data_IF_116805921046
#
_entry.id   IF_116805921046
#
_cell.length_a   1.000
_cell.length_b   1.000
_cell.length_c   1.000
_cell.angle_alpha   90.00
_cell.angle_beta   90.00
_cell.angle_gamma   90.00
#
_symmetry.space_group_name_H-M   'P 1'
#
loop_
_entity.id
_entity.type
_entity.pdbx_description
1 polymer ?
#
# COMPACT_ATOMS: atom_id res chain seq x y z
N UNK A 1 19.02 80.06 14.27
CA UNK A 1 19.81 78.84 14.53
C UNK A 1 18.75 77.90 14.66
N UNK A 2 17.40 77.80 14.93
CA UNK A 2 16.56 76.71 15.78
C UNK A 2 15.32 76.22 14.84
N UNK A 3 15.38 76.76 13.27
CA UNK A 3 14.24 76.22 12.41
C UNK A 3 14.28 75.43 11.56
N UNK A 4 15.94 75.17 11.29
CA UNK A 4 16.34 74.42 10.29
C UNK A 4 16.28 72.73 10.57
N UNK A 5 15.94 72.71 11.74
CA UNK A 5 16.31 71.17 12.72
C UNK A 5 14.09 71.12 12.52
N UNK A 6 13.43 71.24 12.21
CA UNK A 6 11.68 70.71 12.29
C UNK A 6 11.20 70.22 10.98
N UNK A 7 12.01 70.75 9.86
CA UNK A 7 12.14 70.06 8.69
C UNK A 7 12.24 68.98 7.80
N UNK A 8 13.49 68.42 8.80
CA UNK A 8 14.42 67.29 8.17
C UNK A 8 13.32 66.04 9.29
N UNK A 9 12.68 66.07 10.16
CA UNK A 9 12.05 65.41 11.00
C UNK A 9 10.73 64.44 10.05
N UNK A 10 10.01 65.72 9.97
CA UNK A 10 8.85 65.68 8.47
C UNK A 10 8.98 64.85 7.42
N UNK A 11 10.72 65.03 6.79
CA UNK A 11 10.44 64.18 5.63
C UNK A 11 11.16 62.79 6.16
N UNK A 12 11.84 62.63 7.15
CA UNK A 12 12.05 61.18 7.49
C UNK A 12 10.93 60.16 7.89
N UNK A 13 9.88 61.18 8.56
CA UNK A 13 8.92 60.02 9.07
C UNK A 13 7.54 59.94 7.65
N UNK A 14 7.67 60.94 6.26
CA UNK A 14 6.87 60.21 5.49
C UNK A 14 7.74 59.31 4.59
N UNK A 15 9.15 58.68 4.69
CA UNK A 15 9.88 58.08 3.97
C UNK A 15 9.78 56.53 4.48
N UNK A 16 9.22 56.66 5.37
CA UNK A 16 9.13 54.92 6.54
C UNK A 16 7.95 54.13 6.25
N UNK A 17 7.11 55.11 5.97
CA UNK A 17 5.97 54.44 5.91
C UNK A 17 5.61 53.31 4.93
N UNK A 18 6.00 53.61 3.44
CA UNK A 18 6.31 52.71 2.33
C UNK A 18 7.36 51.79 2.55
N UNK A 19 7.88 52.11 3.39
CA UNK A 19 9.18 50.67 3.41
C UNK A 19 8.46 49.72 4.19
N UNK A 20 7.84 50.18 5.32
CA UNK A 20 6.98 49.18 6.30
C UNK A 20 6.15 48.22 5.99
N UNK A 21 5.48 48.88 4.46
CA UNK A 21 4.25 48.10 3.78
C UNK A 21 5.08 47.33 2.59
N UNK A 22 6.02 47.08 2.44
CA UNK A 22 6.45 46.47 1.76
C UNK A 22 6.98 45.35 2.52
N UNK A 23 7.58 45.37 3.13
CA UNK A 23 7.82 44.40 4.35
C UNK A 23 6.94 43.33 5.46
N UNK A 24 5.51 43.89 5.01
CA UNK A 24 4.79 43.38 5.24
C UNK A 24 4.14 41.63 4.05
N UNK A 25 4.34 42.28 3.16
CA UNK A 25 3.92 41.56 2.05
C UNK A 25 4.57 40.46 1.78
N UNK A 26 5.80 40.02 2.59
CA UNK A 26 6.88 38.78 2.39
C UNK A 26 6.67 37.68 3.28
N UNK A 27 5.98 37.78 4.08
CA UNK A 27 5.12 36.89 4.55
C UNK A 27 3.92 35.96 4.38
N UNK A 28 4.16 35.52 3.23
CA UNK A 28 2.76 34.39 3.18
C UNK A 28 3.32 33.12 3.84
N UNK A 29 2.37 32.89 4.56
CA UNK A 29 2.54 31.94 5.74
C UNK A 29 2.90 30.75 4.99
N UNK A 30 4.14 30.03 4.71
CA UNK A 30 3.96 28.80 4.05
C UNK A 30 3.28 28.02 4.62
N UNK A 31 1.79 27.80 4.34
CA UNK A 31 0.78 26.79 4.85
C UNK A 31 1.60 25.39 4.74
N UNK A 32 2.37 25.04 6.19
CA UNK A 32 2.96 24.00 6.70
C UNK A 32 1.10 22.66 6.83
N UNK A 33 0.62 22.88 5.44
CA UNK A 33 -0.46 22.13 5.61
C UNK A 33 -0.50 21.40 3.90
N UNK A 34 -0.61 20.22 4.01
CA UNK A 34 -0.72 19.33 2.85
C UNK A 34 -1.38 19.78 1.35
N UNK A 35 -1.86 20.69 1.28
CA UNK A 35 -2.24 21.01 -0.05
C UNK A 35 -1.06 20.24 -1.55
N UNK A 36 -1.86 19.27 -2.10
CA UNK A 36 -1.20 19.50 -3.39
C UNK A 36 -0.78 20.53 -4.40
N UNK A 37 -0.28 20.66 -5.07
CA UNK A 37 0.00 21.69 -6.10
C UNK A 37 -1.67 21.86 -7.00
N UNK A 38 -2.34 23.41 -6.79
CA UNK A 38 -3.13 23.45 -7.43
C UNK A 38 -3.19 23.09 -8.98
N UNK A 39 -3.95 22.29 -9.64
CA UNK A 39 -4.48 21.51 -10.70
C UNK A 39 -5.60 22.66 -12.06
N UNK A 40 -5.55 22.89 -13.25
CA UNK A 40 -6.38 22.97 -14.22
C UNK A 40 -7.11 22.23 -14.52
N UNK A 41 -8.14 21.39 -14.34
CA UNK A 41 -9.14 20.34 -14.76
C UNK A 41 -9.71 20.34 -16.15
N UNK A 42 -9.33 21.42 -16.80
CA UNK A 42 -9.82 21.81 -17.90
C UNK A 42 -8.72 21.26 -19.00
N UNK A 43 -7.82 21.05 -18.65
CA UNK A 43 -6.50 20.52 -19.14
C UNK A 43 -5.93 19.31 -18.88
N UNK A 44 -5.34 18.22 -19.45
CA UNK A 44 -4.27 17.42 -19.82
C UNK A 44 -3.91 17.75 -18.64
N UNK A 45 -4.09 16.49 -16.84
CA UNK A 45 -2.96 16.81 -15.77
C UNK A 45 -2.06 16.24 -15.78
N UNK A 46 -0.65 16.66 -16.06
CA UNK A 46 0.48 15.96 -15.95
C UNK A 46 0.86 15.61 -14.67
N UNK A 47 1.03 13.88 -14.95
CA UNK A 47 1.15 12.63 -13.61
C UNK A 47 2.44 12.10 -14.19
N UNK A 48 3.29 12.01 -13.44
CA UNK A 48 4.27 11.27 -13.40
C UNK A 48 4.56 10.14 -12.89
N UNK A 49 5.22 8.98 -14.45
CA UNK A 49 4.78 7.30 -13.97
C UNK A 49 6.15 7.12 -13.28
N UNK A 50 6.89 6.55 -12.30
CA UNK A 50 8.54 6.34 -11.86
C UNK A 50 8.38 4.73 -11.93
N UNK A 51 9.18 4.22 -12.75
CA UNK A 51 9.42 2.66 -13.07
C UNK A 51 10.86 2.63 -12.56
N UNK A 52 10.85 1.30 -12.37
CA UNK A 52 12.43 0.23 -11.82
C UNK A 52 13.23 0.18 -13.59
N UNK A 53 12.84 0.58 -14.47
CA UNK A 53 13.67 0.46 -15.94
C UNK A 53 14.98 0.81 -15.79
N UNK A 54 15.72 0.20 -16.56
CA UNK A 54 16.87 0.36 -16.33
C UNK A 54 17.80 0.06 -15.31
N UNK A 55 17.23 -0.64 -14.32
CA UNK A 55 17.93 -1.61 -12.61
C UNK A 55 19.43 -2.52 -13.89
N UNK A 56 19.38 -3.03 -14.52
CA UNK A 56 20.53 -3.80 -15.41
C UNK A 56 19.37 -5.38 -15.12
N UNK A 57 18.29 -5.48 -14.33
CA UNK A 57 17.37 -6.58 -13.91
C UNK A 57 16.20 -6.49 -15.67
N UNK A 58 16.03 -7.86 -16.20
CA UNK A 58 15.04 -8.11 -17.03
C UNK A 58 13.74 -8.20 -16.71
N UNK A 59 13.43 -8.82 -15.53
CA UNK A 59 12.55 -8.49 -14.44
C UNK A 59 11.84 -6.92 -14.31
N UNK A 60 12.76 -6.55 -14.03
CA UNK A 60 12.29 -4.85 -13.47
C UNK A 60 12.05 -4.22 -15.12
N UNK A 61 12.80 -4.17 -15.77
CA UNK A 61 12.13 -3.85 -17.31
C UNK A 61 11.11 -4.27 -17.81
N UNK A 62 10.58 -5.79 -17.56
CA UNK A 62 9.71 -6.13 -17.71
C UNK A 62 8.23 -5.79 -16.64
N UNK A 63 8.41 -5.53 -15.57
CA UNK A 63 7.27 -4.88 -14.48
C UNK A 63 7.53 -3.24 -15.05
N UNK A 64 8.87 -2.38 -15.45
CA UNK A 64 8.40 -1.17 -15.54
C UNK A 64 7.23 -1.13 -16.89
N UNK A 65 7.22 -1.67 -17.72
CA UNK A 65 6.61 -2.14 -19.58
C UNK A 65 5.35 -2.18 -18.70
N UNK A 66 4.50 -3.11 -17.80
CA UNK A 66 3.77 -3.82 -17.05
C UNK A 66 3.01 -2.58 -16.26
N UNK A 67 3.87 -1.73 -15.66
CA UNK A 67 3.53 -0.70 -15.20
C UNK A 67 2.57 0.63 -15.60
N UNK A 68 3.47 0.64 -16.55
CA UNK A 68 3.08 1.51 -17.67
C UNK A 68 2.08 1.19 -18.50
N UNK A 69 2.12 -0.13 -18.98
CA UNK A 69 0.35 -0.55 -20.05
C UNK A 69 -0.53 -0.77 -19.23
N UNK A 70 -0.65 -0.78 -17.97
CA UNK A 70 -1.63 -0.91 -16.99
C UNK A 70 -2.27 0.36 -16.63
N UNK A 71 -1.69 1.78 -16.25
CA UNK A 71 -1.64 3.40 -16.31
C UNK A 71 -2.12 3.37 -17.42
N UNK A 72 -1.86 2.87 -19.06
CA UNK A 72 -2.44 3.43 -19.87
C UNK A 72 -3.57 3.11 -20.05
N UNK A 73 -4.01 1.84 -19.67
CA UNK A 73 -5.20 0.88 -19.92
C UNK A 73 -6.28 1.69 -19.05
N UNK A 74 -5.98 2.27 -17.75
CA UNK A 74 -6.71 2.96 -16.57
C UNK A 74 -6.91 4.46 -17.46
N UNK A 75 -6.43 4.67 -17.95
CA UNK A 75 -6.39 6.10 -18.71
C UNK A 75 -7.30 6.20 -19.70
N UNK A 76 -7.68 5.27 -20.29
CA UNK A 76 -9.01 4.57 -21.62
C UNK A 76 -10.32 4.71 -20.91
N UNK A 77 -10.77 4.31 -19.34
CA UNK A 77 -11.71 4.89 -18.91
C UNK A 77 -12.48 5.71 -18.44
N UNK A 78 -11.47 6.46 -18.40
CA UNK A 78 -11.12 7.83 -17.72
C UNK A 78 -12.50 8.46 -18.38
N UNK A 79 -13.45 9.49 -17.79
CA UNK A 79 -14.73 10.09 -17.88
C UNK A 79 -14.52 11.35 -17.25
N UNK A 80 -14.71 12.51 -18.49
CA UNK A 80 -14.59 13.85 -17.75
C UNK A 80 -13.30 14.09 -17.22
N UNK A 81 -11.96 13.27 -16.92
CA UNK A 81 -10.63 13.68 -16.68
C UNK A 81 -9.26 13.38 -18.27
N UNK A 82 -8.91 14.46 -17.96
CA UNK A 82 -7.50 13.82 -19.28
C UNK A 82 -6.00 14.03 -18.37
N UNK A 83 -5.31 13.34 -18.58
CA UNK A 83 -4.09 12.90 -18.08
C UNK A 83 -2.80 12.81 -18.91
N UNK A 84 -1.82 13.58 -18.95
CA UNK A 84 -1.08 13.66 -19.32
C UNK A 84 0.34 12.99 -18.49
N UNK A 85 0.64 11.31 -19.35
CA UNK A 85 1.19 10.62 -18.35
C UNK A 85 2.41 10.27 -18.99
N UNK A 86 3.30 11.12 -17.91
CA UNK A 86 5.25 11.07 -18.57
C UNK A 86 5.75 9.58 -17.58
N UNK A 87 6.71 9.36 -18.07
CA UNK A 87 7.43 8.00 -17.74
C UNK A 87 8.72 8.16 -17.39
N UNK A 88 9.25 7.93 -15.93
CA UNK A 88 10.52 8.39 -15.53
C UNK A 88 11.13 6.56 -14.90
N UNK A 89 12.63 7.05 -15.16
CA UNK A 89 13.28 5.70 -15.41
C UNK A 89 14.01 5.86 -14.07
N UNK A 90 13.73 4.98 -12.81
CA UNK A 90 14.46 5.14 -11.89
C UNK A 90 15.76 4.08 -11.45
N UNK A 91 15.93 3.25 -12.36
CA UNK A 91 17.05 2.13 -12.61
C UNK A 91 16.83 1.33 -10.81
N UNK A 92 15.71 1.39 -10.61
CA UNK A 92 15.67 0.58 -8.93
C UNK A 92 16.51 1.43 -7.62
N UNK A 93 17.20 2.49 -7.92
CA UNK A 93 18.14 3.09 -7.09
C UNK A 93 17.33 4.40 -6.81
N UNK A 94 17.27 4.76 -5.05
CA UNK A 94 16.91 5.70 -4.42
C UNK A 94 17.41 7.44 -5.06
N UNK A 95 18.57 7.06 -5.30
CA UNK A 95 19.33 9.39 -5.79
C UNK A 95 18.69 9.12 -6.97
N UNK A 96 18.77 8.10 -8.00
CA UNK A 96 17.82 8.24 -9.34
C UNK A 96 16.74 8.52 -9.28
N UNK A 97 16.02 8.00 -8.46
CA UNK A 97 14.57 7.83 -8.19
C UNK A 97 14.24 9.72 -7.64
N UNK A 98 15.06 9.67 -6.87
CA UNK A 98 15.12 11.59 -5.86
C UNK A 98 15.31 12.71 -7.47
N UNK A 99 16.44 12.48 -8.17
CA UNK A 99 16.92 13.38 -9.49
C UNK A 99 15.27 13.00 -10.24
N UNK A 100 15.03 12.14 -11.17
CA UNK A 100 13.79 11.81 -11.78
C UNK A 100 12.34 12.41 -11.40
N UNK A 101 12.24 12.52 -9.92
CA UNK A 101 11.37 13.51 -9.04
C UNK A 101 11.53 14.86 -9.25
N UNK A 102 12.26 15.27 -8.84
CA UNK A 102 13.19 16.98 -9.47
C UNK A 102 12.94 16.92 -10.29
N UNK A 103 12.99 16.40 -11.43
CA UNK A 103 13.23 16.09 -13.28
C UNK A 103 11.47 16.33 -13.07
N UNK A 104 10.80 15.38 -12.75
CA UNK A 104 9.27 15.70 -13.74
C UNK A 104 8.57 16.77 -12.75
N UNK A 105 8.74 17.03 -11.82
CA UNK A 105 8.23 18.17 -11.02
C UNK A 105 8.71 19.47 -11.92
N UNK A 106 9.72 19.64 -12.47
CA UNK A 106 10.60 21.09 -13.25
C UNK A 106 9.88 20.63 -14.60
N UNK A 107 9.24 19.19 -14.83
CA UNK A 107 8.92 19.21 -16.26
C UNK A 107 7.13 19.59 -16.01
N UNK A 108 6.69 19.97 -15.03
CA UNK A 108 5.30 20.17 -14.53
C UNK A 108 4.19 19.22 -13.74
N UNK A 109 4.84 18.04 -13.82
CA UNK A 109 3.80 16.66 -12.88
C UNK A 109 3.32 17.63 -11.29
N UNK A 110 1.89 17.22 -11.34
CA UNK A 110 1.32 17.75 -10.42
C UNK A 110 1.01 16.25 -8.98
N UNK A 111 1.17 15.37 -9.76
CA UNK A 111 1.46 14.16 -8.47
C UNK A 111 2.66 13.08 -9.30
N UNK A 112 3.27 12.04 -8.55
CA UNK A 112 3.72 11.13 -8.98
C UNK A 112 3.38 9.48 -8.71
N UNK A 113 3.05 8.71 -9.25
CA UNK A 113 2.53 7.54 -9.47
C UNK A 113 4.18 6.73 -9.08
N UNK A 114 4.38 5.74 -8.19
CA UNK A 114 5.44 4.96 -7.82
C UNK A 114 6.63 6.03 -7.23
N UNK A 115 7.82 5.71 -6.99
CA UNK A 115 8.22 4.04 -7.55
C UNK A 115 7.63 3.06 -6.86
N UNK A 116 8.66 1.62 -7.10
CA UNK A 116 8.23 0.62 -6.59
C UNK A 116 8.58 0.16 -5.30
N UNK A 117 10.22 0.35 -5.16
CA UNK A 117 11.35 -0.28 -3.84
C UNK A 117 11.13 0.76 -3.10
N UNK A 118 11.03 0.61 -1.80
CA UNK A 118 10.65 1.73 -0.76
C UNK A 118 11.75 2.88 -0.23
N UNK A 119 13.39 2.40 -0.92
CA UNK A 119 14.29 3.81 -0.75
C UNK A 119 14.16 4.01 -1.55
N UNK A 120 13.85 4.44 -2.91
CA UNK A 120 13.24 5.17 -3.73
C UNK A 120 12.14 5.85 -3.82
N UNK A 121 11.07 5.31 -3.23
CA UNK A 121 9.51 5.87 -2.54
C UNK A 121 10.10 7.03 -1.30
N UNK A 122 11.06 6.25 -0.96
CA UNK A 122 11.08 7.97 0.42
C UNK A 122 11.86 8.82 -0.49
N UNK A 123 12.84 8.33 -1.10
CA UNK A 123 14.06 9.75 -1.65
C UNK A 123 12.92 10.39 -2.95
N UNK A 124 12.10 9.93 -3.43
CA UNK A 124 11.70 10.55 -4.44
C UNK A 124 10.50 11.25 -3.52
N UNK A 125 9.20 10.41 -2.41
CA UNK A 125 9.50 11.55 -1.61
C UNK A 125 9.79 13.13 -1.11
N UNK A 126 10.85 12.71 -0.69
CA UNK A 126 11.39 13.93 0.16
C UNK A 126 11.84 14.86 -0.92
N UNK A 127 12.25 14.61 -2.19
CA UNK A 127 12.42 15.18 -3.50
C UNK A 127 11.38 16.38 -3.90
N UNK A 128 9.88 15.42 -3.69
CA UNK A 128 8.92 15.94 -3.73
C UNK A 128 7.95 17.00 -2.91
N UNK A 129 8.39 16.73 -1.46
CA UNK A 129 7.94 17.47 -0.30
C UNK A 129 8.44 19.03 -0.69
N UNK A 130 9.37 19.30 -1.10
CA UNK A 130 9.15 21.01 -0.92
C UNK A 130 8.37 21.66 -1.62
N UNK A 131 7.86 20.75 -2.93
CA UNK A 131 6.98 21.47 -3.54
C UNK A 131 5.25 20.98 -3.63
N UNK A 132 5.37 20.22 -2.37
CA UNK A 132 3.68 20.02 -2.12
C UNK A 132 3.47 18.91 -3.09
N UNK A 133 4.17 18.23 -3.55
CA UNK A 133 3.55 17.27 -4.99
C UNK A 133 3.73 15.70 -3.94
N UNK A 134 2.39 15.05 -4.27
CA UNK A 134 2.25 13.42 -3.39
C UNK A 134 2.69 12.67 -3.97
N UNK A 135 3.10 11.59 -3.61
CA UNK A 135 3.86 10.46 -4.76
C UNK A 135 2.86 9.62 -3.85
N UNK A 136 2.34 8.73 -4.82
CA UNK A 136 1.66 7.62 -4.76
C UNK A 136 2.20 6.13 -5.15
N UNK A 137 3.33 5.52 -3.89
CA UNK A 137 4.26 5.13 -4.11
C UNK A 137 3.54 3.19 -4.11
N UNK A 138 4.36 2.77 -5.17
CA UNK A 138 3.48 0.96 -5.46
C UNK A 138 4.18 0.46 -4.42
N UNK A 139 4.95 0.65 -3.59
CA UNK A 139 6.23 -0.18 -2.47
C UNK A 139 5.21 -0.72 -1.15
N UNK A 140 4.71 -1.62 -0.45
CA UNK A 140 3.74 -2.29 0.23
C UNK A 140 4.98 -2.36 2.02
N UNK A 141 5.53 -1.24 2.04
CA UNK A 141 6.63 -0.89 3.18
C UNK A 141 5.44 0.54 3.91
N UNK A 142 4.80 0.37 4.88
CA UNK A 142 4.14 0.78 5.62
C UNK A 142 5.51 2.04 5.99
N UNK A 143 6.38 1.87 6.32
CA UNK A 143 7.71 2.43 6.96
C UNK A 143 7.83 3.81 6.74
N UNK A 144 7.37 3.45 5.37
CA UNK A 144 8.28 5.52 4.11
C UNK A 144 6.55 5.95 3.93
N UNK A 145 5.49 5.57 4.83
CA UNK A 145 4.20 6.14 4.52
C UNK A 145 4.15 7.90 5.27
N UNK A 146 3.78 8.22 5.11
CA UNK A 146 3.85 9.90 6.02
C UNK A 146 4.27 11.14 4.90
N UNK A 147 4.10 12.03 5.77
CA UNK A 147 4.46 13.71 4.80
C UNK A 147 3.27 13.57 3.76
N UNK A 148 4.15 13.41 2.39
CA UNK A 148 3.41 13.46 0.68
C UNK A 148 3.57 12.04 0.53
N UNK A 149 4.28 10.98 1.47
CA UNK A 149 3.72 9.67 0.72
C UNK A 149 2.96 8.66 1.18
N UNK A 150 2.14 8.24 0.40
CA UNK A 150 1.11 6.99 0.27
C UNK A 150 1.52 6.27 -0.54
N UNK A 151 1.47 4.72 0.67
CA UNK A 151 1.28 3.05 0.58
C UNK A 151 0.14 3.41 -0.38
N UNK A 152 0.51 2.27 -2.10
CA UNK A 152 -0.78 1.85 -2.65
C UNK A 152 -0.53 0.27 -2.61
N UNK A 153 1.11 -0.64 -2.33
CA UNK A 153 1.22 -1.64 -2.13
C UNK A 153 0.30 -2.45 -1.12
N UNK A 154 -0.36 -3.93 -1.06
CA UNK A 154 -0.97 -4.47 -0.27
C UNK A 154 0.07 -4.45 1.16
N UNK A 155 -0.29 -3.96 2.21
CA UNK A 155 0.13 -4.25 2.90
C UNK A 155 0.06 -5.31 4.30
N UNK A 156 1.32 -5.83 5.06
CA UNK A 156 1.04 -7.09 6.31
C UNK A 156 -0.25 -6.79 6.93
N UNK A 157 0.09 -5.46 6.95
CA UNK A 157 -1.38 -4.85 8.37
C UNK A 157 -2.79 -4.78 7.49
N UNK A 158 -2.75 -4.57 5.95
CA UNK A 158 -4.56 -4.89 5.49
C UNK A 158 -4.95 -6.12 5.35
N UNK A 159 -3.92 -7.19 5.68
CA UNK A 159 -3.70 -8.77 5.37
C UNK A 159 -4.53 -9.17 6.83
N UNK A 160 -3.42 -8.98 7.81
CA UNK A 160 -3.56 -9.17 8.99
C UNK A 160 -5.44 -8.99 9.27
N UNK A 161 -5.21 -7.81 9.44
CA UNK A 161 -6.63 -6.57 9.70
C UNK A 161 -8.06 -8.02 9.67
N UNK A 162 -7.84 -8.22 8.22
CA UNK A 162 -9.10 -8.86 7.02
C UNK A 162 -9.32 -9.86 8.12
N UNK A 163 -8.29 -10.12 7.90
CA UNK A 163 -8.03 -12.39 8.23
C UNK A 163 -8.53 -12.41 9.88
N UNK A 164 -7.69 -11.27 10.86
CA UNK A 164 -8.35 -11.50 12.29
C UNK A 164 -9.91 -10.87 12.58
N UNK A 165 -10.34 -9.94 11.84
CA UNK A 165 -11.37 -9.28 11.61
C UNK A 165 -12.62 -10.31 11.58
N UNK A 166 -12.83 -11.16 10.29
CA UNK A 166 -13.14 -12.38 9.77
C UNK A 166 -12.69 -13.63 10.82
N UNK A 167 -11.45 -14.38 11.33
CA UNK A 167 -11.34 -14.72 12.35
C UNK A 167 -12.22 -14.76 13.63
N UNK A 168 -12.42 -13.58 14.22
CA UNK A 168 -13.38 -13.12 15.34
C UNK A 168 -15.17 -13.16 15.14
N UNK A 169 -15.45 -12.83 13.45
CA UNK A 169 -16.68 -13.32 13.35
C UNK A 169 -17.19 -14.66 13.25
N UNK A 170 -15.77 -15.33 12.95
CA UNK A 170 -16.42 -17.17 13.07
C UNK A 170 -16.11 -17.61 14.77
N UNK A 171 -15.75 -16.92 15.28
CA UNK A 171 -15.45 -17.28 16.98
C UNK A 171 -14.34 -17.56 17.19
N UNK A 172 -13.41 -17.64 16.27
CA UNK A 172 -11.35 -17.75 16.86
C UNK A 172 -11.26 -16.29 17.56
N UNK A 173 -10.91 -16.68 18.55
CA UNK A 173 -10.48 -15.42 18.72
C UNK A 173 -9.23 -15.73 19.92
N UNK A 174 -8.87 -16.72 19.94
CA UNK A 174 -8.03 -16.90 20.87
C UNK A 174 -6.42 -17.69 20.15
N UNK A 175 -5.81 -16.49 19.55
CA UNK A 175 -4.53 -16.57 17.93
C UNK A 175 -3.28 -17.12 18.90
N UNK A 176 -2.33 -17.83 18.54
CA UNK A 176 -1.16 -18.08 18.58
C UNK A 176 -0.84 -17.71 17.17
N UNK A 177 0.92 -16.42 17.38
CA UNK A 177 1.38 -16.02 15.96
C UNK A 177 2.62 -16.95 15.77
N UNK A 178 3.19 -18.13 14.70
CA UNK A 178 3.81 -18.33 14.27
C UNK A 178 4.67 -17.63 13.07
N UNK A 179 6.15 -17.09 13.79
CA UNK A 179 6.82 -16.61 12.66
C UNK A 179 8.29 -16.65 12.41
N UNK A 180 8.54 -16.10 11.87
CA UNK A 180 10.49 -16.59 11.22
C UNK A 180 11.03 -15.54 12.18
N UNK A 181 12.23 -15.84 12.32
CA UNK A 181 13.30 -14.52 12.98
C UNK A 181 13.62 -13.30 12.18
N UNK A 182 13.16 -13.84 10.91
CA UNK A 182 13.97 -12.55 9.91
C UNK A 182 12.83 -11.55 10.02
N UNK A 183 13.14 -10.23 9.39
CA UNK A 183 12.25 -8.86 9.01
C UNK A 183 11.48 -9.31 8.46
N UNK A 184 10.93 -9.78 7.71
CA UNK A 184 9.47 -10.26 7.02
C UNK A 184 8.68 -10.78 8.31
N UNK A 185 9.04 -11.84 8.72
CA UNK A 185 8.48 -12.27 9.65
C UNK A 185 8.23 -11.84 11.29
N UNK A 186 9.28 -10.89 11.44
CA UNK A 186 8.86 -10.15 12.51
C UNK A 186 7.88 -9.18 12.37
N UNK A 187 7.81 -8.30 10.88
CA UNK A 187 6.90 -7.26 10.78
C UNK A 187 5.38 -8.17 10.41
N UNK A 188 5.47 -8.82 9.98
CA UNK A 188 4.11 -9.95 9.83
C UNK A 188 3.28 -10.20 11.29
N UNK A 189 4.45 -10.64 12.19
CA UNK A 189 3.87 -10.67 13.37
C UNK A 189 3.23 -9.32 14.36
N UNK A 190 4.29 -8.66 13.88
CA UNK A 190 3.56 -6.90 14.28
C UNK A 190 2.41 -6.30 13.70
N UNK A 191 2.38 -6.88 12.41
CA UNK A 191 0.99 -6.38 11.60
C UNK A 191 -0.34 -7.59 12.55
N UNK A 192 0.00 -8.85 12.81
CA UNK A 192 -0.64 -9.45 13.09
C UNK A 192 -1.10 -9.44 14.80
N UNK A 193 -0.43 -9.36 15.59
CA UNK A 193 -0.38 -8.69 16.68
C UNK A 193 -1.42 -7.49 16.83
N UNK A 194 -0.94 -6.49 16.16
CA UNK A 194 -1.54 -5.11 16.37
C UNK A 194 -3.05 -5.25 15.64
N UNK A 195 -3.32 -6.34 14.69
CA UNK A 195 -4.83 -6.90 14.35
C UNK A 195 -5.53 -7.51 15.23
N UNK A 196 -4.95 -8.41 15.90
CA UNK A 196 -5.47 -8.49 16.97
C UNK A 196 -6.16 -7.93 18.14
N UNK A 197 -5.13 -7.00 18.36
CA UNK A 197 -5.27 -6.16 19.44
C UNK A 197 -6.84 -4.92 19.00
N UNK A 198 -7.01 -4.13 17.56
CA UNK A 198 -7.84 -3.64 17.04
C UNK A 198 -9.04 -4.18 16.91
N UNK A 199 -9.28 -5.75 16.72
CA UNK A 199 -10.39 -6.77 16.33
C UNK A 199 -10.82 -7.25 17.85
N UNK A 200 -10.25 -7.04 18.82
CA UNK A 200 -10.74 -7.55 20.19
C UNK A 200 -10.57 -8.66 20.36
N UNK A 201 -9.54 -9.65 19.56
CA UNK A 201 -9.21 -11.00 19.73
C UNK A 201 -8.43 -10.74 20.67
N UNK A 202 -7.91 -12.22 21.29
CA UNK A 202 -6.64 -12.14 22.24
C UNK A 202 -5.49 -13.15 21.74
N UNK A 203 -4.30 -12.51 22.26
CA UNK A 203 -3.03 -13.06 21.63
C UNK A 203 -2.64 -14.43 22.51
N UNK A 204 -2.76 -15.53 22.09
CA UNK A 204 -2.62 -16.30 22.71
C UNK A 204 -1.50 -17.07 23.45
N UNK A 205 -0.46 -16.67 22.29
CA UNK A 205 1.19 -16.56 22.46
C UNK A 205 1.98 -16.31 20.92
N UNK A 206 3.16 -16.62 21.40
CA UNK A 206 3.73 -15.74 19.92
C UNK A 206 4.52 -16.87 20.15
N UNK A 207 5.33 -17.78 18.73
CA UNK A 207 6.37 -18.83 18.59
C UNK A 207 6.80 -18.21 17.32
N UNK A 208 8.69 -18.37 18.35
CA UNK A 208 9.15 -17.93 16.83
C UNK A 208 9.91 -19.18 16.09
N UNK A 209 10.77 -18.84 14.70
CA UNK A 209 11.61 -19.59 14.71
C UNK A 209 12.72 -19.55 13.82
N UNK A 210 13.96 -19.73 13.51
CA UNK A 210 15.34 -19.79 12.97
C UNK A 210 14.92 -19.98 11.50
N UNK A 211 14.80 -19.23 10.51
CA UNK A 211 14.70 -19.47 8.80
C UNK A 211 15.64 -20.17 8.23
N UNK A 212 15.53 -21.55 8.82
CA UNK A 212 15.53 -23.14 8.58
C UNK A 212 14.95 -23.54 8.61
N UNK A 213 15.06 -24.95 8.19
CA UNK A 213 14.32 -26.50 7.77
C UNK A 213 14.71 -26.91 9.15
N UNK A 214 15.26 -27.12 9.70
CA UNK A 214 16.12 -27.37 11.10
C UNK A 214 15.19 -26.63 12.47
N UNK A 215 15.27 -25.51 12.45
CA UNK A 215 14.57 -24.51 13.33
C UNK A 215 13.36 -24.37 13.37
N UNK A 216 12.83 -24.95 12.13
CA UNK A 216 11.54 -25.34 11.80
C UNK A 216 10.90 -25.96 12.55
N UNK A 217 11.80 -27.31 12.44
CA UNK A 217 11.01 -28.44 12.52
C UNK A 217 11.49 -28.38 14.18
N UNK A 218 12.36 -28.03 15.30
CA UNK A 218 12.70 -27.70 16.41
C UNK A 218 11.58 -27.01 16.72
N UNK A 219 10.66 -25.76 16.05
CA UNK A 219 9.82 -25.26 17.15
C UNK A 219 8.37 -25.81 17.24
N UNK A 220 8.22 -26.88 16.46
CA UNK A 220 6.83 -27.69 16.35
C UNK A 220 5.97 -28.16 17.60
N UNK A 221 7.25 -29.10 18.40
CA UNK A 221 6.95 -29.30 19.85
C UNK A 221 6.04 -27.83 20.59
N UNK A 222 7.15 -26.72 20.75
CA UNK A 222 6.83 -25.44 21.26
C UNK A 222 5.63 -24.81 20.38
N UNK A 223 5.37 -24.94 19.35
CA UNK A 223 4.08 -24.45 19.00
C UNK A 223 2.99 -25.12 19.52
N UNK A 224 3.00 -26.67 19.60
CA UNK A 224 1.87 -27.40 19.91
C UNK A 224 1.50 -27.16 21.35
N UNK A 225 2.72 -27.19 21.94
CA UNK A 225 2.60 -26.76 23.37
C UNK A 225 1.78 -25.49 23.87
N UNK A 226 2.14 -23.95 23.21
CA UNK A 226 1.38 -23.69 23.32
C UNK A 226 0.13 -22.97 22.93
N UNK A 227 -0.46 -24.07 21.91
CA UNK A 227 -1.55 -23.67 21.69
C UNK A 227 -2.26 -24.56 22.46
N UNK A 228 -1.73 -25.97 22.89
CA UNK A 228 -2.78 -26.72 23.95
C UNK A 228 -2.49 -26.35 25.31
N UNK A 229 -1.67 -25.49 26.14
CA UNK A 229 -1.77 -24.61 26.69
C UNK A 229 -2.56 -23.55 27.14
N UNK A 230 -2.84 -22.93 26.01
CA UNK A 230 -3.21 -21.39 25.91
C UNK A 230 -4.54 -21.64 25.56
N UNK A 231 -5.58 -22.89 25.08
CA UNK A 231 -6.63 -23.20 24.84
C UNK A 231 -6.83 -22.36 23.63
N UNK A 232 -5.89 -22.01 22.15
CA UNK A 232 -5.59 -21.21 20.99
C UNK A 232 -6.87 -21.99 20.41
N UNK A 233 -7.61 -21.59 19.32
CA UNK A 233 -8.13 -21.88 18.45
C UNK A 233 -8.18 -21.72 17.32
N UNK A 234 -6.52 -21.11 16.82
CA UNK A 234 -6.21 -20.27 15.44
C UNK A 234 -4.83 -20.55 15.74
N UNK A 235 -4.24 -20.43 14.75
CA UNK A 235 -2.63 -20.25 14.57
C UNK A 235 -2.44 -19.51 13.56
N UNK A 236 -2.16 -18.37 13.60
CA UNK A 236 -1.82 -17.21 12.56
C UNK A 236 -0.08 -17.34 12.03
N UNK A 237 0.07 -17.79 10.86
CA UNK A 237 1.30 -18.11 10.45
C UNK A 237 1.57 -16.99 9.64
N UNK A 238 3.21 -16.48 9.64
CA UNK A 238 3.82 -15.81 8.23
C UNK A 238 4.65 -16.46 7.02
N UNK A 239 4.31 -17.24 7.57
CA UNK A 239 5.21 -19.08 6.56
C UNK A 239 4.61 -18.25 5.12
N UNK A 240 5.30 -18.53 4.28
CA UNK A 240 4.62 -18.43 2.91
C UNK A 240 5.08 -19.59 2.22
N UNK A 241 4.54 -19.79 1.02
CA UNK A 241 4.89 -20.99 0.09
C UNK A 241 6.38 -21.47 -0.10
N UNK A 242 7.03 -20.44 -0.57
CA UNK A 242 8.13 -20.77 -0.95
C UNK A 242 9.61 -20.63 0.62
N UNK A 243 8.97 -20.95 1.64
CA UNK A 243 9.43 -20.82 2.43
C UNK A 243 9.19 -22.04 3.63
N UNK A 244 8.76 -21.34 4.74
CA UNK A 244 8.54 -22.47 6.09
C UNK A 244 6.74 -23.35 5.56
N UNK A 245 5.66 -22.50 5.07
CA UNK A 245 4.76 -23.11 5.18
C UNK A 245 4.07 -24.43 4.46
N UNK A 246 4.87 -25.37 3.79
CA UNK A 246 4.78 -26.59 3.26
C UNK A 246 5.08 -27.57 4.71
N UNK A 247 6.28 -27.16 5.17
CA UNK A 247 6.53 -27.50 5.92
C UNK A 247 5.77 -27.51 7.90
N UNK A 248 5.23 -26.43 7.72
CA UNK A 248 4.93 -26.36 8.73
C UNK A 248 3.53 -26.73 8.62
N UNK A 249 2.55 -27.11 7.62
CA UNK A 249 1.31 -27.43 7.40
C UNK A 249 1.14 -28.85 7.22
N UNK A 250 2.61 -29.30 7.05
CA UNK A 250 2.75 -31.04 7.21
C UNK A 250 3.09 -31.66 9.07
N UNK A 251 3.94 -30.72 9.43
CA UNK A 251 4.18 -31.09 10.96
C UNK A 251 3.29 -31.22 11.79
N UNK A 252 2.70 -30.13 12.07
CA UNK A 252 1.60 -29.28 12.71
C UNK A 252 0.30 -30.45 12.66
N UNK A 253 -0.17 -30.68 11.64
CA UNK A 253 -1.26 -31.94 11.70
C UNK A 253 -0.18 -33.20 12.22
N UNK A 254 1.48 -33.78 11.94
CA UNK A 254 1.92 -34.86 12.37
C UNK A 254 1.66 -34.80 13.65
N UNK A 255 1.89 -33.27 14.43
CA UNK A 255 1.91 -33.32 16.08
C UNK A 255 0.28 -33.40 16.87
N UNK A 256 -0.10 -33.57 15.86
CA UNK A 256 -1.37 -33.50 16.48
C UNK A 256 -2.49 -32.13 16.37
N UNK A 257 -2.29 -30.62 16.14
CA UNK A 257 -2.97 -30.07 15.86
C UNK A 257 -3.66 -30.03 14.08
N UNK A 258 -4.56 -30.39 14.22
CA UNK A 258 -5.70 -30.60 13.55
C UNK A 258 -6.24 -29.34 12.80
N UNK A 259 -6.16 -29.12 11.48
CA UNK A 259 -6.97 -27.90 10.68
C UNK A 259 -8.57 -28.04 11.06
N UNK A 260 -9.15 -29.18 11.50
CA UNK A 260 -10.64 -29.22 11.68
C UNK A 260 -10.31 -28.45 13.15
N UNK A 261 -9.98 -28.65 14.49
CA UNK A 261 -9.76 -28.44 15.33
C UNK A 261 -9.34 -26.60 15.50
N UNK A 262 -8.29 -26.49 14.88
CA UNK A 262 -7.12 -25.14 15.67
C UNK A 262 -7.05 -24.49 13.86
N UNK A 263 -7.96 -23.64 13.66
CA UNK A 263 -7.36 -23.16 12.46
C UNK A 263 -6.44 -22.27 11.89
N UNK A 264 -6.03 -23.02 10.51
CA UNK A 264 -4.88 -22.15 10.14
C UNK A 264 -5.03 -21.11 9.01
N UNK A 265 -4.39 -19.89 9.33
CA UNK A 265 -4.38 -18.07 8.94
C UNK A 265 -2.82 -18.20 8.41
N UNK A 266 -3.12 -17.88 7.23
CA UNK A 266 -2.35 -17.66 6.64
C UNK A 266 -2.02 -16.10 6.46
N UNK A 267 -1.08 -15.76 6.83
CA UNK A 267 -0.49 -14.04 6.38
C UNK A 267 -0.33 -13.53 5.01
N UNK A 268 0.63 -14.67 4.25
CA UNK A 268 0.88 -14.57 2.61
C UNK A 268 -0.50 -15.32 2.16
N UNK A 269 -0.29 -15.29 0.83
CA UNK A 269 -1.30 -15.86 -0.40
C UNK A 269 -1.03 -17.44 -0.45
N UNK A 270 -1.59 -18.22 -0.17
CA UNK A 270 -1.17 -19.78 -0.59
C UNK A 270 -1.64 -20.16 -2.11
N UNK A 271 -1.91 -19.58 -2.77
CA UNK A 271 -2.60 -20.24 -3.94
C UNK A 271 -1.22 -19.65 -4.73
N UNK A 272 -0.17 -18.99 -4.52
CA UNK A 272 0.75 -18.59 -5.41
C UNK A 272 2.11 -19.20 -4.77
N UNK A 273 2.72 -20.27 -5.68
CA UNK A 273 1.85 -20.80 -6.90
C UNK A 273 1.46 -21.88 -6.46
N UNK A 274 0.64 -22.30 -7.76
CA UNK A 274 -0.81 -23.06 -7.08
C UNK A 274 -0.43 -24.57 -6.97
N UNK A 275 0.56 -24.76 -7.04
CA UNK A 275 1.31 -26.51 -6.64
C UNK A 275 0.86 -26.24 -4.95
N UNK A 276 0.69 -25.22 -4.16
CA UNK A 276 0.99 -25.12 -2.79
C UNK A 276 -0.75 -25.62 -2.14
N UNK A 277 -1.68 -25.66 -3.38
CA UNK A 277 -2.96 -26.21 -3.07
C UNK A 277 -3.27 -27.45 -2.46
N UNK A 278 -2.25 -28.83 -3.40
CA UNK A 278 -1.60 -29.92 -2.85
C UNK A 278 -1.76 -30.43 -1.70
N UNK A 279 -1.10 -29.43 -1.12
CA UNK A 279 -0.66 -30.03 0.14
C UNK A 279 -1.89 -29.96 0.94
N UNK A 280 -2.03 -31.31 1.63
CA UNK A 280 -2.84 -31.68 2.51
C UNK A 280 -3.39 -30.91 3.63
N UNK A 281 -2.07 -29.95 4.54
CA UNK A 281 -2.19 -29.21 5.92
C UNK A 281 -2.56 -28.02 5.39
N UNK A 282 -2.58 -27.50 4.16
CA UNK A 282 -3.28 -26.06 3.77
C UNK A 282 -5.05 -26.48 3.54
N UNK A 283 -5.66 -27.55 3.39
CA UNK A 283 -6.97 -27.98 3.01
C UNK A 283 -7.71 -27.01 4.53
N UNK A 284 -8.76 -26.40 4.28
CA UNK A 284 -9.47 -25.56 5.47
C UNK A 284 -9.06 -24.25 5.61
N UNK A 285 -7.66 -24.13 5.47
CA UNK A 285 -6.84 -23.16 6.03
C UNK A 285 -7.29 -21.68 5.44
N UNK A 286 -6.94 -20.62 5.72
CA UNK A 286 -7.39 -19.44 5.23
C UNK A 286 -6.51 -18.42 5.23
N UNK A 287 -6.52 -17.82 3.99
CA UNK A 287 -6.14 -16.84 3.73
C UNK A 287 -6.59 -15.74 2.66
N UNK A 288 -6.34 -14.09 2.71
CA UNK A 288 -6.85 -12.95 1.60
C UNK A 288 -6.32 -12.98 0.47
N UNK A 289 -7.11 -12.70 -0.38
CA UNK A 289 -6.89 -12.97 -1.98
C UNK A 289 -7.55 -11.35 -2.21
N UNK A 290 -6.98 -10.92 -3.30
CA UNK A 290 -8.08 -9.51 -3.96
C UNK A 290 -8.62 -10.03 -4.34
N UNK A 291 -10.13 -8.62 -4.84
CA UNK A 291 -11.40 -9.53 -5.13
C UNK A 291 -11.15 -10.28 -6.68
N UNK A 292 -11.64 -11.58 -6.63
CA UNK A 292 -11.33 -12.33 -7.74
C UNK A 292 -12.08 -11.97 -9.24
N UNK A 293 -13.06 -11.28 -8.89
CA UNK A 293 -13.96 -10.08 -10.21
C UNK A 293 -13.29 -9.29 -10.73
N UNK A 294 -13.55 -8.49 -9.83
CA UNK A 294 -12.61 -7.38 -10.07
C UNK A 294 -10.89 -7.73 -10.77
N UNK A 295 -10.02 -8.21 -10.08
CA UNK A 295 -8.45 -9.23 -10.69
C UNK A 295 -8.59 -9.71 -12.10
N UNK A 296 -9.61 -10.92 -12.18
CA UNK A 296 -10.17 -11.74 -13.31
C UNK A 296 -10.93 -10.57 -14.54
N UNK A 297 -11.61 -9.33 -14.18
CA UNK A 297 -12.40 -8.22 -15.56
C UNK A 297 -10.44 -7.58 -15.47
N UNK A 298 -9.82 -7.13 -14.63
CA UNK A 298 -8.53 -6.37 -15.10
C UNK A 298 -7.15 -7.22 -16.20
N UNK A 299 -7.21 -8.71 -15.07
CA UNK A 299 -6.35 -9.42 -16.01
C UNK A 299 -6.69 -9.64 -17.62
N UNK A 300 -8.14 -10.08 -17.91
CA UNK A 300 -8.74 -10.27 -19.27
C UNK A 300 -8.54 -8.46 -20.15
N UNK A 301 -8.73 -7.96 -19.96
CA UNK A 301 -8.63 -6.28 -20.19
C UNK A 301 -7.58 -6.41 -20.50
N UNK A 302 -6.26 -6.47 -19.45
CA UNK A 302 -5.00 -6.53 -19.93
C UNK A 302 -4.29 -6.93 -21.29
N UNK A 303 -4.96 -7.75 -20.79
CA UNK A 303 -4.30 -9.23 -22.04
C UNK A 303 -4.94 -9.19 -23.56
N UNK A 304 -6.31 -8.79 -23.14
CA UNK A 304 -6.71 -8.44 -24.77
C UNK A 304 -6.25 -6.97 -25.24
N UNK A 305 -5.34 -6.40 -24.17
CA UNK A 305 -4.81 -4.98 -24.89
C UNK A 305 -3.56 -5.22 -25.28
N UNK A 306 -3.44 -6.18 -24.68
CA UNK A 306 -1.32 -6.46 -24.66
C UNK A 306 -0.79 -7.34 -25.05
N UNK A 307 -1.67 -8.88 -25.34
CA UNK A 307 -1.39 -9.73 -25.72
C UNK A 307 -0.97 -10.95 -24.76
N UNK A 308 -0.71 -10.58 -23.58
CA UNK A 308 0.23 -11.08 -22.22
C UNK A 308 -0.65 -10.96 -21.11
N UNK A 309 -0.64 -11.70 -19.96
CA UNK A 309 -1.11 -11.57 -18.90
C UNK A 309 -0.36 -10.33 -17.72
N UNK A 310 -0.90 -9.98 -17.64
CA UNK A 310 0.15 -8.60 -16.53
C UNK A 310 1.13 -9.29 -15.19
N UNK A 311 1.78 -8.68 -15.18
CA UNK A 311 2.84 -8.61 -14.10
C UNK A 311 1.67 -8.49 -12.67
N UNK A 312 1.51 -9.12 -11.56
CA UNK A 312 1.17 -9.17 -10.43
C UNK A 312 0.72 -7.96 -9.99
N UNK A 313 2.35 -7.17 -9.96
CA UNK A 313 2.33 -5.57 -9.08
C UNK A 313 1.09 -4.77 -10.37
N UNK A 314 1.36 -4.50 -11.72
CA UNK A 314 0.79 -3.78 -12.61
C UNK A 314 -0.57 -3.15 -12.41
N UNK A 315 -1.15 -3.85 -11.86
CA UNK A 315 -2.95 -3.21 -11.28
C UNK A 315 -2.34 -2.31 -10.02
N UNK A 316 -1.56 -1.80 -9.73
CA UNK A 316 -1.12 -0.37 -8.91
C UNK A 316 -0.93 0.41 -9.52
N UNK A 317 -0.82 0.67 -10.79
CA UNK A 317 -0.24 1.55 -11.73
C UNK A 317 -1.90 2.25 -12.38
N UNK A 318 -2.46 1.22 -12.86
CA UNK A 318 -3.66 0.84 -12.83
C UNK A 318 -4.60 2.01 -11.62
N UNK A 319 -4.63 1.30 -10.28
CA UNK A 319 -4.96 2.01 -9.41
C UNK A 319 -4.92 3.41 -8.80
N UNK A 320 -3.77 3.96 -8.87
CA UNK A 320 -3.26 5.02 -9.17
C UNK A 320 -3.77 6.02 -10.35
N UNK A 321 -4.04 5.81 -11.31
CA UNK A 321 -4.34 6.59 -12.05
C UNK A 321 -5.77 6.34 -12.16
N UNK A 322 -6.86 5.71 -11.77
CA UNK A 322 -7.83 5.69 -11.23
C UNK A 322 -8.43 6.34 -10.36
N UNK A 323 -7.49 6.19 -9.08
CA UNK A 323 -7.58 7.48 -8.01
C UNK A 323 -7.54 8.47 -8.79
N UNK A 324 -6.00 9.01 -9.34
CA UNK A 324 -6.29 10.17 -9.98
C UNK A 324 -7.68 10.77 -11.07
N UNK A 325 -7.69 10.09 -11.79
CA UNK A 325 -8.61 10.32 -12.75
C UNK A 325 -10.46 10.66 -12.58
N UNK A 326 -10.81 9.75 -10.83
CA UNK A 326 -11.62 9.99 -10.52
C UNK A 326 -12.14 11.17 -9.33
N UNK A 327 -10.70 12.11 -8.99
CA UNK A 327 -10.52 12.93 -8.02
C UNK A 327 -10.25 14.20 -9.45
N UNK A 328 -9.77 14.47 -10.11
CA UNK A 328 -9.80 15.02 -11.13
C UNK A 328 -11.07 15.20 -12.07
N UNK A 329 -11.73 14.37 -11.81
CA UNK A 329 -13.15 14.24 -13.11
C UNK A 329 -14.30 15.18 -11.97
N UNK A 330 -13.82 15.12 -11.01
CA UNK A 330 -14.63 16.30 -9.79
C UNK A 330 -14.66 17.69 -10.21
N UNK A 331 -14.18 17.98 -11.18
CA UNK A 331 -13.10 19.40 -11.30
C UNK A 331 -13.00 20.69 -10.18
N UNK A 332 -12.33 19.95 -9.23
CA UNK A 332 -11.75 20.67 -8.39
C UNK A 332 -10.54 21.06 -8.72
N UNK A 333 -9.97 22.42 -8.74
CA UNK A 333 -8.61 22.54 -8.64
C UNK A 333 -7.39 22.00 -7.43
N UNK A 334 -8.12 21.35 -6.36
CA UNK A 334 -7.51 21.22 -5.34
C UNK A 334 -8.10 19.27 -4.95
N UNK A 335 -7.93 18.84 -5.96
CA UNK A 335 -8.39 17.60 -6.49
C UNK A 335 -6.97 16.50 -6.37
N UNK A 336 -5.75 16.78 -6.25
CA UNK A 336 -4.29 16.34 -5.65
C UNK A 336 -4.11 16.77 -4.43
N UNK A 337 -5.05 17.26 -3.57
CA UNK A 337 -4.01 17.61 -2.41
C UNK A 337 -4.56 16.21 -1.19
N UNK A 338 -3.86 16.39 -0.24
CA UNK A 338 -3.41 15.29 0.82
C UNK A 338 -5.46 15.14 1.11
N UNK A 339 -6.31 15.83 1.33
CA UNK A 339 -7.63 15.66 2.14
C UNK A 339 -8.33 14.94 0.94
N UNK A 340 -7.98 15.49 -0.37
CA UNK A 340 -9.08 14.72 -1.62
C UNK A 340 -8.45 13.53 -2.04
N UNK A 341 -6.85 13.30 -1.63
CA UNK A 341 -6.33 11.49 -1.64
C UNK A 341 -6.89 10.70 -0.87
N UNK A 342 -7.04 11.52 0.85
CA UNK A 342 -7.69 10.60 1.65
C UNK A 342 -9.35 10.59 2.13
N UNK A 343 -9.64 10.61 0.96
CA UNK A 343 -11.26 10.58 0.95
C UNK A 343 -12.26 8.96 1.37
N UNK A 344 -12.41 9.15 2.60
CA UNK A 344 -13.05 7.70 3.36
C UNK A 344 -13.69 6.81 2.68
N UNK A 345 -14.64 7.61 1.05
CA UNK A 345 -15.00 6.68 0.15
C UNK A 345 -14.34 5.41 -0.59
N UNK A 346 -12.86 5.68 -0.42
CA UNK A 346 -11.61 5.55 -1.45
C UNK A 346 -12.20 5.22 -2.70
N UNK A 347 -11.29 4.42 -3.26
CA UNK A 347 -11.27 4.48 -5.01
C UNK A 347 -11.68 2.91 -5.40
N UNK A 348 -12.04 2.52 -6.67
CA UNK A 348 -12.60 1.19 -7.01
C UNK A 348 -10.79 1.40 -7.73
N UNK A 349 -10.31 -0.19 -7.54
CA UNK A 349 -9.30 -0.48 -8.14
C UNK A 349 -9.15 -1.72 -8.85
N UNK A 350 -8.22 -1.70 -9.85
CA UNK A 350 -7.55 -3.38 -10.48
C UNK A 350 -8.16 -4.62 -9.69
N UNK A 351 -7.97 -4.41 -8.40
CA UNK A 351 -8.23 -5.74 -7.52
C UNK A 351 -8.73 -5.53 -6.35
N UNK A 352 -9.77 -4.76 -6.71
CA UNK A 352 -11.15 -4.30 -5.44
C UNK A 352 -11.01 -2.57 -5.14
N UNK A 353 -11.66 -2.45 -3.90
CA UNK A 353 -11.53 -1.47 -3.88
C UNK A 353 -10.02 -0.97 -3.05
N UNK A 354 -9.81 0.35 -2.51
CA UNK A 354 -9.05 0.71 -1.77
C UNK A 354 -9.16 2.50 -1.73
N UNK A 355 -8.62 2.45 0.13
CA UNK A 355 -8.78 4.34 0.14
C UNK A 355 -7.41 4.49 1.42
N UNK A 356 -6.57 5.80 0.75
CA UNK A 356 -5.64 5.97 1.43
C UNK A 356 -5.89 6.67 2.77
N UNK A 357 -4.98 6.72 3.59
CA UNK A 357 -5.21 7.18 5.00
C UNK A 357 -4.38 8.25 5.40
N UNK A 358 -4.76 8.51 6.21
CA UNK A 358 -4.23 10.27 6.45
C UNK A 358 -2.97 9.80 7.07
N UNK A 359 -2.28 8.91 7.46
CA UNK A 359 -0.50 8.38 7.97
C UNK A 359 0.15 7.99 6.72
N UNK A 360 -0.71 8.10 5.19
CA UNK A 360 0.12 7.78 3.89
C UNK A 360 0.12 6.22 3.88
N UNK A 361 -0.72 5.18 4.66
CA UNK A 361 -0.82 3.92 4.54
C UNK A 361 -1.81 3.89 3.73
N UNK A 362 -2.32 2.54 3.52
CA UNK A 362 -3.63 2.43 2.52
C UNK A 362 -4.71 1.38 3.93
N UNK A 363 -6.01 1.43 3.16
CA UNK A 363 -6.92 -0.09 3.38
C UNK A 363 -7.60 -0.46 1.91
N UNK A 364 -7.19 -1.58 1.79
CA UNK A 364 -7.41 -2.88 0.71
C UNK A 364 -8.68 -3.17 1.16
N UNK A 365 -9.89 -3.50 0.37
CA UNK A 365 -10.94 -4.43 0.04
C UNK A 365 -10.42 -5.91 -0.43
N UNK A 366 -10.16 -6.93 0.71
CA UNK A 366 -9.63 -8.25 0.57
C UNK A 366 -11.07 -9.09 0.77
N UNK A 367 -10.84 -10.30 -0.28
CA UNK A 367 -11.55 -11.96 0.06
C UNK A 367 -11.04 -12.38 0.95
N UNK A 368 -11.74 -13.00 1.48
CA UNK A 368 -11.38 -14.16 2.67
C UNK A 368 -11.46 -15.47 1.40
N UNK A 369 -10.16 -15.99 1.26
CA UNK A 369 -9.92 -17.65 0.63
C UNK A 369 -9.62 -18.92 1.75
N UNK A 370 -10.12 -19.87 1.32
CA UNK A 370 -9.62 -21.62 1.92
C UNK A 370 -9.53 -22.22 1.15
N UNK A 371 -8.98 -23.56 1.28
CA UNK A 371 -8.86 -24.35 -0.10
C UNK A 371 -9.79 -25.32 0.64
N UNK A 372 -10.22 -25.85 -0.59
CA UNK A 372 -11.11 -27.02 -0.62
C UNK A 372 -10.94 -27.65 -2.11
N UNK A 373 -10.60 -29.19 -1.50
CA UNK A 373 -10.39 -30.36 -2.85
C UNK A 373 -9.48 -29.34 -3.66
N UNK A 374 -7.77 -29.23 -3.16
CA UNK A 374 -6.93 -28.34 -4.13
C UNK A 374 -7.33 -27.06 -4.80
N UNK A 375 -8.66 -26.90 -4.23
CA UNK A 375 -8.80 -25.18 -5.15
C UNK A 375 -9.14 -24.06 -4.09
N UNK A 376 -9.25 -22.91 -4.65
CA UNK A 376 -9.47 -21.99 -3.84
C UNK A 376 -10.79 -21.70 -4.01
N UNK A 377 -11.56 -21.71 -2.35
CA UNK A 377 -13.01 -20.89 -2.74
C UNK A 377 -12.80 -19.91 -1.93
N UNK A 378 -13.61 -19.35 -2.37
CA UNK A 378 -14.33 -17.76 -1.64
C UNK A 378 -14.86 -17.86 -0.09
N UNK A 379 -14.92 -18.01 0.99
CA UNK A 379 -16.29 -18.36 1.98
C UNK A 379 -16.10 -16.72 2.74
N UNK A 380 -15.43 -15.53 2.30
CA UNK A 380 -15.84 -14.09 2.45
C UNK A 380 -15.74 -13.39 1.53
N UNK A 381 -16.41 -12.60 0.81
CA UNK A 381 -16.19 -11.72 -0.75
C UNK A 381 -15.18 -10.62 -0.07
N UNK A 382 -15.16 -10.01 -0.96
CA UNK A 382 -14.48 -8.75 -0.60
C UNK A 382 -15.49 -7.44 -0.81
N UNK A 383 -15.40 -6.70 0.36
CA UNK A 383 -16.18 -5.58 0.89
C UNK A 383 -16.34 -4.75 -0.57
N UNK A 384 -17.24 -4.33 -1.15
CA UNK A 384 -17.39 -3.21 -2.22
C UNK A 384 -17.38 -1.87 -1.71
N UNK A 385 -17.59 -1.49 -0.40
CA UNK A 385 -17.29 0.22 0.21
C UNK A 385 -16.94 0.19 1.22
N UNK A 386 -16.23 1.26 1.38
CA UNK A 386 -15.58 1.61 3.17
C UNK A 386 -17.10 1.97 3.88
N UNK A 387 -17.58 1.38 5.01
CA UNK A 387 -18.73 1.57 5.86
C UNK A 387 -19.03 0.49 6.52
N UNK A 388 -18.46 -0.87 6.17
CA UNK A 388 -19.92 -1.73 6.61
C UNK A 388 -19.00 -2.56 7.83
N UNK A 389 -19.85 -3.64 8.51
CA UNK A 389 -19.01 -4.51 9.16
C UNK A 389 -18.21 -5.72 8.54
N UNK A 390 -16.97 -5.43 9.30
CA UNK A 390 -15.74 -6.26 8.79
C UNK A 390 -14.81 -5.48 8.18
N UNK A 391 -14.78 -3.98 7.84
CA UNK A 391 -13.47 -3.24 7.44
C UNK A 391 -12.86 -2.86 8.38
#
# INVERSE_FOLDING_TARGET
>A
MFAFFKSLRKAARRAILPFAALALAACEPVALGGGGPAINTNRPVPVALLVPRGSGSANDDRLAQNLENAARLAMRDLNGAEIDLRVYSTAGNAQTAANQATAAIRDGARIIIGPLYAEAANAAGVAAAARGVNVLAFSNNPTIAGGNVFVLGATFDNTADRLVSFAASQGRNRIVVVHAQDVAGQSGRNAITQAITRNGATLAGTVDYPLSQQGLIAAVPQIRATVDNSGADAVFMTAGPSAGLPLLTQLLPEAGLSPASTQFIGLTRWDIPAQTLDLPGVQGGWFAVPDPNRSAAFNNRYQAAYGSAPHPLAGLAFDGIAAIGALVSSGNSNALSRSALTQRSGFQGASGIFRLRADGTNDRGLAIATVRSNQVAIISPAPSGFGGPGL
#
